data_IF_435167225998
#
_entry.id   IF_435167225998
#
_cell.length_a   1.000
_cell.length_b   1.000
_cell.length_c   1.000
_cell.angle_alpha   90.00
_cell.angle_beta   90.00
_cell.angle_gamma   90.00
#
_symmetry.space_group_name_H-M   'P 1'
#
loop_
_entity.id
_entity.type
_entity.pdbx_description
1 polymer ?
#
# COMPACT_ATOMS: atom_id res chain seq x y z
N UNK A 1 -28.84 4.36 -3.86
CA UNK A 1 -28.73 2.67 -4.01
C UNK A 1 -27.26 2.51 -4.61
N UNK A 2 -26.15 3.53 -4.18
CA UNK A 2 -24.75 3.30 -4.31
C UNK A 2 -23.81 3.49 -3.12
N UNK A 3 -24.12 3.89 -2.22
CA UNK A 3 -23.69 4.07 -1.30
C UNK A 3 -23.38 2.92 -0.40
N UNK A 4 -24.07 1.67 -0.23
CA UNK A 4 -23.94 0.79 0.46
C UNK A 4 -23.55 -0.36 -0.91
N UNK A 5 -23.60 -0.22 -1.87
CA UNK A 5 -22.38 -1.23 -3.21
C UNK A 5 -20.89 -0.85 -2.83
N UNK A 6 -20.61 0.72 -2.32
CA UNK A 6 -19.14 1.04 -2.42
C UNK A 6 -18.86 0.59 -0.76
N UNK A 7 -19.49 0.38 0.07
CA UNK A 7 -19.44 0.04 1.75
C UNK A 7 -18.86 -1.43 1.28
N UNK A 8 -19.55 -2.01 0.34
CA UNK A 8 -19.79 -3.54 0.05
C UNK A 8 -17.97 -3.80 -0.20
N UNK A 9 -17.80 -3.11 -1.26
CA UNK A 9 -16.73 -3.60 -2.25
C UNK A 9 -15.26 -2.75 -1.85
N UNK A 10 -15.31 -2.04 -1.02
CA UNK A 10 -14.30 -0.99 -1.04
C UNK A 10 -14.10 -0.41 0.54
N UNK A 11 -14.45 -0.75 1.68
CA UNK A 11 -15.11 -0.78 3.06
C UNK A 11 -13.48 0.36 3.40
N UNK A 12 -12.60 0.17 3.22
CA UNK A 12 -11.31 0.82 3.18
C UNK A 12 -11.54 2.06 2.77
N UNK A 13 -11.87 2.21 1.25
CA UNK A 13 -11.46 3.39 0.61
C UNK A 13 -12.84 4.56 1.47
N UNK A 14 -13.86 4.21 1.90
CA UNK A 14 -14.74 4.71 1.63
C UNK A 14 -14.36 4.71 3.69
N UNK A 15 -13.29 4.37 4.37
CA UNK A 15 -13.06 4.67 5.94
C UNK A 15 -13.78 3.89 6.88
N UNK A 16 -14.68 2.57 6.43
CA UNK A 16 -15.68 2.00 6.97
C UNK A 16 -14.48 0.62 7.86
N UNK A 17 -13.50 0.41 7.33
CA UNK A 17 -12.60 -0.49 7.91
C UNK A 17 -12.08 0.15 9.07
N UNK A 18 -12.99 -0.49 10.55
CA UNK A 18 -12.12 -0.56 11.33
C UNK A 18 -10.97 -2.18 11.39
N UNK A 19 -9.70 -1.58 11.64
CA UNK A 19 -9.04 -2.54 11.67
C UNK A 19 -8.81 -3.16 12.91
N UNK A 20 -9.80 -4.42 13.19
CA UNK A 20 -10.11 -5.07 14.17
C UNK A 20 -8.51 -6.07 14.31
N UNK A 21 -7.81 -4.72 14.94
CA UNK A 21 -6.47 -5.51 16.17
C UNK A 21 -6.91 -7.26 17.02
N UNK A 22 -6.66 -8.05 16.35
CA UNK A 22 -7.10 -9.42 17.23
C UNK A 22 -6.52 -9.29 18.52
N UNK A 23 -7.19 -9.08 19.65
CA UNK A 23 -7.17 -9.07 21.07
C UNK A 23 -6.97 -7.86 21.76
N UNK A 24 -7.41 -7.83 23.31
CA UNK A 24 -7.48 -6.57 23.92
C UNK A 24 -6.52 -6.65 25.37
N UNK A 25 -5.21 -6.61 25.11
CA UNK A 25 -4.44 -6.34 26.52
C UNK A 25 -2.95 -5.75 25.98
N UNK A 26 -2.57 -4.60 26.05
CA UNK A 26 -1.40 -3.95 26.69
C UNK A 26 -1.54 -2.70 25.74
N UNK A 27 -1.00 -1.84 26.82
CA UNK A 27 -0.81 -0.16 26.58
C UNK A 27 -0.52 0.34 25.17
N UNK A 28 -0.89 1.40 24.88
CA UNK A 28 -0.59 2.20 23.76
C UNK A 28 0.79 2.75 24.53
N UNK A 29 1.45 2.24 23.87
CA UNK A 29 3.00 2.47 23.31
C UNK A 29 3.01 3.62 22.15
N UNK A 30 2.81 4.85 21.99
CA UNK A 30 3.39 5.86 20.86
C UNK A 30 4.60 5.55 20.05
N UNK A 31 4.95 4.20 19.68
CA UNK A 31 6.09 3.94 18.80
C UNK A 31 5.98 2.74 18.01
N UNK A 32 5.43 2.24 18.33
CA UNK A 32 5.16 0.93 16.88
C UNK A 32 4.07 0.75 15.70
N UNK A 33 4.93 2.26 14.96
CA UNK A 33 4.18 2.15 13.55
C UNK A 33 4.42 0.34 13.24
N UNK A 34 3.26 -0.42 13.45
CA UNK A 34 3.22 -1.92 13.04
C UNK A 34 3.79 -1.93 11.50
N UNK A 35 5.32 -2.11 11.54
CA UNK A 35 5.94 -2.18 10.50
C UNK A 35 5.42 -2.89 9.37
N UNK A 36 4.77 -2.60 8.05
CA UNK A 36 4.44 -3.42 6.76
C UNK A 36 5.11 -4.45 6.95
N UNK A 37 4.99 -5.79 6.57
CA UNK A 37 6.02 -6.29 6.55
C UNK A 37 6.85 -6.15 5.13
N UNK A 38 8.42 -5.52 6.12
CA UNK A 38 9.24 -5.04 5.10
C UNK A 38 9.68 -5.44 3.67
N UNK A 39 8.82 -6.67 3.30
CA UNK A 39 9.33 -7.65 2.12
C UNK A 39 7.75 -7.60 1.13
N UNK A 40 6.48 -7.25 1.14
CA UNK A 40 5.52 -6.79 0.29
C UNK A 40 5.96 -5.44 -0.63
N UNK A 41 6.42 -6.06 -1.52
CA UNK A 41 6.72 -4.81 -2.46
C UNK A 41 5.86 -4.83 -3.41
N UNK A 42 4.64 -3.77 -3.89
CA UNK A 42 3.96 -3.67 -4.77
C UNK A 42 4.15 -2.40 -5.20
N UNK A 43 2.69 -1.97 -6.18
CA UNK A 43 2.53 -0.76 -6.90
C UNK A 43 1.25 0.12 -6.08
N UNK A 44 1.36 0.69 -5.90
CA UNK A 44 0.01 1.67 -5.05
C UNK A 44 -0.71 2.98 -6.03
N UNK A 45 -0.30 2.96 -7.60
CA UNK A 45 -0.82 3.38 -8.23
C UNK A 45 -1.51 2.34 -9.40
N UNK A 46 -2.39 2.59 -9.73
CA UNK A 46 -2.58 1.68 -11.19
C UNK A 46 -1.73 2.05 -12.46
N UNK A 47 -1.53 3.38 -12.68
CA UNK A 47 -1.12 3.73 -13.75
C UNK A 47 0.69 3.38 -13.73
N UNK A 48 1.09 2.45 -13.11
CA UNK A 48 2.51 2.59 -12.99
C UNK A 48 3.28 2.27 -13.93
N UNK A 49 2.85 1.22 -14.71
CA UNK A 49 2.60 1.11 -15.90
C UNK A 49 3.43 2.02 -17.53
N UNK A 50 2.54 2.47 -17.15
CA UNK A 50 1.96 3.64 -18.13
C UNK A 50 3.14 4.80 -17.94
N UNK A 51 3.39 5.30 -16.72
CA UNK A 51 4.16 6.04 -15.59
C UNK A 51 5.40 5.77 -15.65
N UNK A 52 6.21 4.16 -16.40
CA UNK A 52 7.39 3.71 -15.70
C UNK A 52 8.80 5.00 -16.59
N UNK A 53 8.68 5.50 -17.44
CA UNK A 53 9.47 6.52 -18.25
C UNK A 53 9.88 7.67 -17.42
N UNK A 54 9.06 8.08 -16.07
CA UNK A 54 8.98 8.82 -14.66
C UNK A 54 10.42 8.41 -13.75
N UNK A 55 10.42 6.89 -13.85
CA UNK A 55 11.18 6.21 -12.66
C UNK A 55 12.59 7.05 -12.87
N UNK A 56 13.06 7.42 -14.00
CA UNK A 56 14.63 8.05 -14.17
C UNK A 56 14.36 9.52 -14.18
N UNK A 57 13.07 10.09 -13.86
CA UNK A 57 12.82 11.64 -13.86
C UNK A 57 13.43 12.26 -12.73
N UNK A 58 14.12 13.33 -12.46
CA UNK A 58 14.80 13.60 -11.63
C UNK A 58 13.55 14.41 -10.17
N UNK A 59 12.45 14.93 -10.93
CA UNK A 59 11.53 15.40 -10.50
C UNK A 59 10.67 14.23 -9.51
N UNK A 60 9.84 13.39 -10.51
CA UNK A 60 9.44 12.35 -10.33
C UNK A 60 10.04 10.99 -9.46
N UNK A 61 11.08 10.85 -9.05
CA UNK A 61 12.16 9.26 -8.79
C UNK A 61 11.55 9.59 -7.21
N UNK A 62 11.28 10.90 -6.70
CA UNK A 62 10.68 10.99 -5.40
C UNK A 62 9.13 9.99 -5.17
N UNK A 63 8.74 10.58 -6.02
CA UNK A 63 7.16 10.09 -6.11
C UNK A 63 6.93 8.51 -6.57
N UNK A 64 7.43 8.23 -7.48
CA UNK A 64 7.96 6.66 -8.16
C UNK A 64 8.33 5.47 -7.07
N UNK A 65 9.14 6.21 -6.13
CA UNK A 65 9.73 5.03 -5.54
C UNK A 65 8.86 5.18 -4.50
N UNK A 66 7.73 5.63 -4.03
CA UNK A 66 6.67 5.58 -3.01
C UNK A 66 5.63 4.62 -3.76
N UNK A 67 5.48 5.27 -5.00
CA UNK A 67 4.17 4.64 -5.66
C UNK A 67 3.93 3.77 -6.74
N UNK A 68 5.46 3.43 -7.40
CA UNK A 68 5.64 2.62 -8.17
C UNK A 68 7.05 2.00 -7.91
N UNK A 69 6.79 1.24 -6.82
CA UNK A 69 8.49 1.11 -6.16
C UNK A 69 8.47 -0.51 -6.85
N UNK A 70 7.73 -1.33 -7.15
CA UNK A 70 7.99 -2.31 -7.88
C UNK A 70 7.89 -2.28 -9.07
N UNK A 71 7.44 -1.53 -10.14
CA UNK A 71 7.31 -1.17 -11.66
C UNK A 71 8.59 -0.09 -11.72
N UNK A 72 9.22 0.27 -11.23
CA UNK A 72 10.43 1.17 -11.53
C UNK A 72 11.66 0.32 -10.53
N UNK A 73 11.10 -0.61 -10.17
CA UNK A 73 12.70 -2.09 -9.44
C UNK A 73 12.88 -1.27 -8.25
N UNK A 74 12.23 -0.51 -7.48
CA UNK A 74 13.25 -0.16 -6.52
C UNK A 74 13.06 -1.23 -5.01
N UNK A 75 12.33 -2.25 -5.32
CA UNK A 75 11.93 -3.10 -4.75
C UNK A 75 11.73 -4.33 -5.44
N UNK A 76 11.73 -5.90 -4.81
CA UNK A 76 11.95 -6.88 -5.41
C UNK A 76 10.25 -7.47 -4.93
N UNK A 77 9.78 -8.28 -5.66
CA UNK A 77 8.20 -8.96 -5.59
C UNK A 77 8.38 -9.84 -4.16
N UNK A 78 7.55 -10.61 -3.27
CA UNK A 78 7.97 -11.30 -2.39
C UNK A 78 7.60 -12.49 -3.15
N UNK A 79 8.48 -13.91 -2.58
CA UNK A 79 8.92 -14.98 -3.34
C UNK A 79 6.91 -15.42 -3.30
N UNK A 80 7.15 -15.99 -4.66
CA UNK A 80 5.93 -16.70 -4.81
C UNK A 80 5.70 -18.46 -4.16
N UNK A 81 5.42 -18.18 -3.05
CA UNK A 81 5.40 -19.91 -2.52
C UNK A 81 4.20 -20.43 -3.37
N UNK A 82 5.06 -21.48 -4.19
CA UNK A 82 4.63 -22.60 -4.57
C UNK A 82 3.76 -23.23 -4.22
#
# INVERSE_FOLDING_TARGET
MYKTLMLDLCPATCGFCQVTTAKPDEELEENNVRGAPENDCFDLDLYCTKRSHLCNSQLYKAIMAKECALTCGYCTPPPEEE
#
